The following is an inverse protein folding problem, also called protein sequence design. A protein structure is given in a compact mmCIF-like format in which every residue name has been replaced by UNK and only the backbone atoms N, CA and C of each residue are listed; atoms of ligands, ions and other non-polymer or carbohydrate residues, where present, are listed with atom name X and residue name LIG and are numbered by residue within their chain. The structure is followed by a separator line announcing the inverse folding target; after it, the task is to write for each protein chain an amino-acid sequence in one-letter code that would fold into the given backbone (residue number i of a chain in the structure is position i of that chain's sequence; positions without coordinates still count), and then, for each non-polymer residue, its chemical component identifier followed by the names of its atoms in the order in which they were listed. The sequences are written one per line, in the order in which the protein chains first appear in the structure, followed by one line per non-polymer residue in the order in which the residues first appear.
data_IF_641806753168
#
_entry.id   IF_641806753168
#
_cell.length_a   1.000
_cell.length_b   1.000
_cell.length_c   1.000
_cell.angle_alpha   90.00
_cell.angle_beta   90.00
_cell.angle_gamma   90.00
#
_symmetry.space_group_name_H-M   'P 1'
#
loop_
_entity.id
_entity.type
_entity.pdbx_description
1 polymer ?
#
# COMPACT_ATOMS: atom_id res chain seq x y z
N UNK A 1 13.86 6.16 -5.37
CA UNK A 1 13.96 7.13 -6.86
C UNK A 1 13.12 7.56 -7.33
N UNK A 2 13.29 8.86 -7.25
CA UNK A 2 11.91 9.87 -7.36
C UNK A 2 11.98 10.44 -8.67
N UNK A 3 11.23 9.95 -9.44
CA UNK A 3 11.17 10.49 -11.13
C UNK A 3 10.68 11.72 -11.18
N UNK A 4 11.00 12.72 -11.79
CA UNK A 4 10.54 14.05 -12.46
C UNK A 4 9.37 13.47 -13.34
N UNK A 5 8.05 14.48 -13.33
CA UNK A 5 7.28 14.33 -14.77
C UNK A 5 7.23 14.05 -15.78
N UNK A 6 8.43 14.72 -16.29
CA UNK A 6 9.42 14.51 -18.21
C UNK A 6 9.82 13.00 -17.66
N UNK A 7 10.47 12.32 -16.95
CA UNK A 7 10.90 10.96 -16.85
C UNK A 7 10.12 10.11 -16.85
N UNK A 8 8.90 10.48 -16.16
CA UNK A 8 7.46 9.72 -15.96
C UNK A 8 7.05 9.45 -17.56
N UNK A 9 6.40 10.28 -17.65
CA UNK A 9 6.44 10.37 -19.70
C UNK A 9 7.27 10.00 -20.37
N UNK A 10 8.41 9.96 -20.28
CA UNK A 10 9.71 8.65 -21.14
C UNK A 10 9.54 7.74 -20.72
N UNK A 11 9.10 7.15 -19.62
CA UNK A 11 9.20 5.98 -18.82
C UNK A 11 7.94 5.33 -19.82
N UNK A 12 6.15 6.08 -20.04
CA UNK A 12 5.04 5.60 -20.26
C UNK A 12 5.50 5.63 -21.95
N UNK A 13 5.91 6.87 -22.28
CA UNK A 13 6.37 6.26 -23.61
C UNK A 13 6.90 5.32 -24.59
N UNK A 14 8.13 5.10 -23.76
CA UNK A 14 8.69 4.00 -23.96
C UNK A 14 8.20 2.69 -23.79
N UNK A 15 7.23 2.39 -22.42
CA UNK A 15 6.36 1.23 -22.19
C UNK A 15 5.81 1.32 -23.50
N UNK A 16 4.66 1.96 -23.81
CA UNK A 16 3.77 2.38 -24.72
C UNK A 16 4.35 2.01 -26.33
N UNK A 17 5.52 2.50 -26.82
CA UNK A 17 5.55 1.97 -28.11
C UNK A 17 7.10 0.83 -28.39
N UNK A 18 7.51 0.87 -27.16
CA UNK A 18 9.05 -0.65 -26.95
C UNK A 18 8.09 -1.52 -26.60
N UNK A 19 7.27 -1.95 -25.75
CA UNK A 19 7.67 -3.41 -24.80
C UNK A 19 5.81 -3.59 -24.97
N UNK A 20 5.07 -2.72 -25.32
CA UNK A 20 3.39 -3.25 -25.07
C UNK A 20 3.55 -3.92 -26.46
N UNK A 21 3.77 -3.56 -27.97
CA UNK A 21 3.76 -4.65 -29.17
C UNK A 21 4.34 -6.10 -28.28
N UNK A 22 4.68 -6.23 -27.34
CA UNK A 22 5.64 -7.90 -27.26
C UNK A 22 4.61 -7.98 -26.08
N UNK A 23 3.55 -7.90 -25.63
CA UNK A 23 2.74 -8.06 -24.49
C UNK A 23 3.20 -7.36 -22.93
N UNK A 24 4.27 -6.39 -23.05
CA UNK A 24 4.53 -6.12 -21.84
C UNK A 24 3.49 -4.55 -21.37
N UNK A 25 2.48 -4.49 -21.18
CA UNK A 25 1.55 -3.74 -21.22
C UNK A 25 1.15 -3.26 -19.81
N UNK A 26 1.95 -3.25 -18.69
CA UNK A 26 2.11 -2.22 -17.49
C UNK A 26 3.08 -1.36 -16.91
N UNK A 27 3.25 -0.87 -16.33
CA UNK A 27 3.91 0.04 -15.44
C UNK A 27 3.61 -0.27 -14.18
N UNK A 28 4.47 -0.43 -13.44
CA UNK A 28 3.98 -0.56 -11.63
C UNK A 28 5.46 0.00 -11.06
N UNK A 29 4.79 0.90 -10.32
CA UNK A 29 5.54 2.05 -9.39
C UNK A 29 6.01 0.60 -8.96
N UNK A 30 7.80 1.24 -7.57
CA UNK A 30 8.44 0.10 -6.63
C UNK A 30 8.94 0.80 -6.49
N UNK A 31 9.52 0.37 -4.75
CA UNK A 31 10.78 0.78 -4.07
C UNK A 31 10.04 1.27 -2.59
N UNK A 32 10.91 0.89 -1.54
CA UNK A 32 10.04 1.67 -0.74
C UNK A 32 10.85 3.35 -0.21
N UNK A 33 9.89 3.82 -0.89
CA UNK A 33 9.70 5.60 -0.72
C UNK A 33 8.55 5.98 -0.07
N UNK A 34 9.15 6.50 0.93
CA UNK A 34 8.05 7.23 2.27
C UNK A 34 7.00 7.89 1.31
N UNK A 35 5.83 6.64 1.00
CA UNK A 35 4.57 7.29 0.72
C UNK A 35 3.77 7.73 1.28
N UNK A 36 3.59 8.99 1.62
CA UNK A 36 2.41 9.68 2.64
C UNK A 36 1.33 9.88 2.13
N UNK A 37 0.20 10.00 2.70
CA UNK A 37 -0.98 9.90 2.00
C UNK A 37 -0.97 12.18 1.91
N UNK A 38 -0.78 12.72 1.00
CA UNK A 38 -0.74 13.99 0.98
C UNK A 38 -2.12 14.59 1.05
N UNK A 39 -2.18 15.96 1.18
CA UNK A 39 -3.68 16.64 1.35
C UNK A 39 -4.93 15.91 2.40
N UNK A 40 -3.83 15.36 3.50
CA UNK A 40 -4.82 15.11 4.42
C UNK A 40 -5.61 13.60 4.47
N UNK A 41 -5.09 13.63 3.28
CA UNK A 41 -6.05 11.81 3.10
C UNK A 41 -5.24 10.78 3.93
N UNK A 42 -6.32 9.49 3.86
CA UNK A 42 -5.64 8.19 4.60
C UNK A 42 -4.90 7.41 3.77
N UNK A 43 -5.38 7.59 2.14
CA UNK A 43 -4.54 6.54 1.37
C UNK A 43 -3.55 7.08 0.41
N UNK A 44 -2.26 6.39 0.27
CA UNK A 44 -1.39 6.93 -0.85
C UNK A 44 -1.89 8.00 -2.10
N UNK A 45 -1.52 9.06 -1.99
CA UNK A 45 -1.74 9.89 -3.22
C UNK A 45 -1.05 10.25 -4.11
N UNK A 46 0.13 9.99 -3.90
CA UNK A 46 1.40 10.65 -4.65
C UNK A 46 2.51 9.52 -4.62
N UNK A 47 3.29 9.38 -5.54
CA UNK A 47 4.02 8.57 -5.58
C UNK A 47 5.81 9.41 -6.24
N UNK A 48 6.58 9.98 -4.48
CA UNK A 48 7.58 10.38 -5.26
C UNK A 48 6.54 12.16 -5.02
N UNK A 49 6.94 12.67 -5.92
CA UNK A 49 6.71 14.06 -6.09
C UNK A 49 5.31 13.71 -6.95
N UNK A 50 5.50 12.96 -7.57
CA UNK A 50 4.34 12.34 -9.10
C UNK A 50 2.93 12.42 -8.44
N UNK A 51 1.56 12.37 -8.48
CA UNK A 51 0.55 12.84 -7.96
C UNK A 51 0.03 11.47 -8.83
N UNK A 52 -0.41 10.29 -7.89
CA UNK A 52 -0.56 9.18 -8.15
C UNK A 52 -1.85 8.97 -9.68
N UNK A 53 -3.59 9.86 -9.20
CA UNK A 53 -3.99 10.13 -10.62
C UNK A 53 -3.47 10.73 -11.56
N UNK A 54 -2.44 10.87 -11.73
CA UNK A 54 -2.01 11.76 -13.50
C UNK A 54 -1.17 10.98 -13.55
N UNK A 55 0.19 9.93 -13.17
CA UNK A 55 0.08 8.69 -13.20
C UNK A 55 -0.29 8.13 -13.69
N UNK A 56 -1.61 7.74 -13.30
CA UNK A 56 -2.62 6.32 -13.33
C UNK A 56 -3.11 7.35 -14.91
N UNK A 57 -3.49 8.45 -15.16
CA UNK A 57 -4.52 9.34 -16.12
C UNK A 57 -3.74 8.93 -17.60
N UNK A 58 -2.42 9.26 -16.96
CA UNK A 58 -1.36 9.44 -18.37
C UNK A 58 -1.06 7.70 -19.41
N UNK A 59 -0.93 7.25 -18.01
CA UNK A 59 -0.33 5.73 -18.41
C UNK A 59 -1.81 5.02 -19.12
N UNK A 60 -3.00 5.18 -18.64
CA UNK A 60 -3.88 4.69 -19.58
C UNK A 60 -4.21 5.67 -20.72
N UNK A 61 -4.07 7.10 -21.11
CA UNK A 61 -3.88 7.35 -22.10
C UNK A 61 -3.15 6.56 -23.37
N UNK A 62 -2.24 5.99 -22.98
CA UNK A 62 -1.73 5.30 -23.77
C UNK A 62 -1.80 3.95 -24.17
N UNK A 63 -2.81 3.46 -23.34
CA UNK A 63 -3.33 2.52 -22.99
C UNK A 63 -2.71 1.07 -22.54
N UNK A 64 -1.92 1.59 -21.43
CA UNK A 64 -1.40 0.68 -20.16
C UNK A 64 -1.92 0.83 -19.20
N UNK A 65 -1.73 -0.53 -18.32
CA UNK A 65 -2.01 -1.02 -16.92
C UNK A 65 -1.56 0.18 -16.03
N UNK A 66 -1.66 -0.05 -15.10
CA UNK A 66 -0.83 0.61 -14.03
C UNK A 66 -1.21 -0.13 -12.65
N UNK A 67 0.00 -0.67 -12.10
CA UNK A 67 0.30 -1.20 -10.82
C UNK A 67 1.08 -0.17 -10.17
N UNK A 68 0.92 -0.53 -8.43
CA UNK A 68 1.39 0.43 -7.49
C UNK A 68 1.95 -0.87 -6.95
N UNK A 69 3.04 -0.43 -5.88
CA UNK A 69 3.74 -0.75 -5.35
C UNK A 69 3.25 -0.42 -3.70
N UNK A 70 2.62 -1.08 -2.46
CA UNK A 70 2.35 -0.61 -1.54
C UNK A 70 1.65 -2.09 -0.64
N UNK A 71 1.44 -1.54 0.90
CA UNK A 71 0.70 -2.59 1.31
C UNK A 71 -0.34 -1.71 2.21
N UNK A 72 -1.72 -2.46 2.02
CA UNK A 72 -3.02 -2.26 3.16
C UNK A 72 -2.89 -2.38 4.72
N UNK A 73 -1.66 -3.28 5.15
CA UNK A 73 -1.34 -3.60 6.32
C UNK A 73 -0.49 -2.54 6.87
N UNK A 74 -0.01 -1.66 5.84
CA UNK A 74 0.82 -0.26 6.46
C UNK A 74 -0.09 0.77 6.47
N UNK A 75 -0.39 1.55 7.77
CA UNK A 75 -1.02 2.64 8.04
C UNK A 75 0.20 3.94 8.26
N UNK A 76 -0.42 5.01 6.98
CA UNK A 76 0.79 6.05 6.34
C UNK A 76 -0.12 7.44 6.08
N UNK A 77 -1.28 7.34 6.24
CA UNK A 77 -1.94 8.03 6.62
C UNK A 77 -1.94 9.57 8.12
N UNK A 78 -2.45 10.09 7.87
CA UNK A 78 -2.94 11.23 8.83
C UNK A 78 -3.54 10.46 10.25
N UNK A 79 -2.49 10.06 10.70
CA UNK A 79 -3.18 9.60 12.37
C UNK A 79 -4.70 9.62 12.76
N UNK A 80 -5.27 10.89 13.07
CA UNK A 80 -5.87 11.61 13.61
C UNK A 80 -7.23 11.27 13.00
N UNK A 81 -7.05 11.39 11.34
CA UNK A 81 -8.05 10.81 10.28
C UNK A 81 -9.01 9.93 10.59
N UNK A 82 -10.25 10.04 10.40
CA UNK A 82 -11.32 8.97 10.56
C UNK A 82 -11.70 8.18 9.35
N UNK A 83 -11.61 6.82 9.46
CA UNK A 83 -11.66 5.44 8.44
C UNK A 83 -13.20 5.99 8.01
N UNK A 84 -13.08 6.02 6.49
CA UNK A 84 -14.32 6.14 6.07
C UNK A 84 -15.10 5.12 6.04
N UNK A 85 -16.94 5.43 6.28
CA UNK A 85 -17.73 4.88 6.84
C UNK A 85 -17.77 4.00 8.48
N UNK A 86 -17.00 4.71 9.26
CA UNK A 86 -16.54 4.56 10.61
C UNK A 86 -16.26 5.51 11.87
N UNK A 87 -16.78 5.21 12.95
CA UNK A 87 -16.15 6.05 13.86
C UNK A 87 -14.76 6.16 14.81
N UNK A 88 -13.68 5.21 13.89
CA UNK A 88 -12.96 4.48 14.17
C UNK A 88 -11.47 6.26 13.57
N UNK A 89 -10.76 6.03 14.41
CA UNK A 89 -9.31 6.91 13.63
C UNK A 89 -8.38 6.17 13.44
N UNK A 90 -7.64 6.62 12.34
CA UNK A 90 -6.19 5.76 11.91
C UNK A 90 -5.38 4.99 13.08
N UNK A 91 -5.50 5.82 14.12
CA UNK A 91 -4.60 5.45 15.14
C UNK A 91 -5.20 4.70 16.12
N UNK A 92 -6.51 4.52 15.87
CA UNK A 92 -6.94 3.34 17.02
C UNK A 92 -6.38 1.88 16.26
N UNK A 93 -6.60 1.99 14.49
CA UNK A 93 -5.96 0.63 14.13
C UNK A 93 -4.68 -0.10 14.29
N UNK A 94 -4.12 1.27 14.51
CA UNK A 94 -2.61 0.98 14.71
C UNK A 94 -2.19 0.52 16.03
N UNK A 95 -2.84 0.36 17.22
CA UNK A 95 -2.87 0.12 18.87
C UNK A 95 -3.81 -0.98 18.72
N UNK A 96 -2.58 -2.37 19.60
CA UNK A 96 -3.52 -2.71 20.45
C UNK A 96 -3.37 -2.32 21.85
N UNK A 97 -3.68 -2.16 22.70
CA UNK A 97 -3.29 -1.72 24.00
C UNK A 97 -1.93 -2.51 24.60
N UNK A 98 -1.53 -3.20 24.17
CA UNK A 98 -0.41 -4.36 24.58
C UNK A 98 0.53 -4.65 23.64
N UNK A 99 0.13 -3.22 22.32
CA UNK A 99 1.02 -3.35 21.02
C UNK A 99 2.25 -2.18 21.62
N UNK A 100 3.60 -2.49 20.98
CA UNK A 100 4.47 -1.54 21.59
C UNK A 100 4.27 -0.87 19.94
N UNK A 101 4.58 0.46 19.77
CA UNK A 101 4.44 1.58 18.30
C UNK A 101 5.92 0.89 18.21
N UNK A 102 5.63 0.51 16.46
CA UNK A 102 6.93 -0.20 16.07
C UNK A 102 8.01 1.02 15.48
N UNK A 103 7.67 2.42 15.74
CA UNK A 103 8.59 3.22 15.07
C UNK A 103 8.40 5.19 16.38
N UNK A 104 8.62 4.15 17.50
CA UNK A 104 8.51 5.99 18.24
C UNK A 104 9.67 7.36 18.01
N UNK A 105 10.57 6.96 17.21
CA UNK A 105 11.62 7.65 16.53
C UNK A 105 12.83 7.52 15.39
N UNK A 106 12.14 7.38 14.51
CA UNK A 106 13.12 7.40 13.11
C UNK A 106 12.66 8.66 12.88
N UNK A 107 13.38 9.72 12.90
CA UNK A 107 13.31 10.70 12.45
C UNK A 107 13.48 11.13 10.70
N UNK A 108 14.30 10.07 10.16
CA UNK A 108 14.31 10.08 8.60
C UNK A 108 13.57 8.92 7.97
N UNK A 109 12.63 8.51 8.57
CA UNK A 109 11.40 7.41 7.77
C UNK A 109 10.05 8.26 7.83
N UNK A 110 9.12 8.00 7.13
CA UNK A 110 8.12 8.23 7.29
C UNK A 110 7.44 7.72 7.87
N UNK A 111 6.79 7.50 9.12
CA UNK A 111 5.86 7.22 9.89
C UNK A 111 4.79 6.41 9.33
N UNK A 112 4.94 5.56 8.91
CA UNK A 112 4.33 4.12 9.17
C UNK A 112 3.79 2.80 10.00
N UNK A 113 3.10 2.35 10.79
CA UNK A 113 2.39 2.06 11.52
C UNK A 113 1.94 0.78 11.09
N UNK A 114 1.78 -0.78 11.47
CA UNK A 114 1.08 -1.98 10.81
C UNK A 114 -0.64 -1.42 11.22
N UNK A 115 -1.14 -2.31 10.56
CA UNK A 115 -2.83 -2.35 11.06
C UNK A 115 -3.16 -3.26 11.76
N UNK A 116 -3.45 -2.94 12.99
CA UNK A 116 -4.63 -3.80 13.71
C UNK A 116 -5.35 -4.70 13.02
N UNK A 117 -5.39 -6.17 12.50
CA UNK A 117 -6.48 -6.88 11.78
C UNK A 117 -7.67 -7.47 12.23
N UNK A 118 -7.35 -7.39 13.48
CA UNK A 118 -8.41 -7.82 14.59
C UNK A 118 -9.52 -6.29 15.62
N UNK A 119 -9.34 -5.35 15.07
CA UNK A 119 -9.31 -3.85 14.68
C UNK A 119 -10.84 -4.35 14.24
N UNK A 120 -12.12 -3.54 15.03
CA UNK A 120 -13.83 -3.26 14.40
C UNK A 120 -13.64 -2.85 12.77
N UNK A 121 -12.38 -1.79 12.77
CA UNK A 121 -12.43 -0.87 11.50
C UNK A 121 -11.33 -1.39 10.57
N UNK A 122 -10.71 -2.45 10.84
CA UNK A 122 -9.77 -2.96 9.90
C UNK A 122 -10.33 -3.07 8.07
N UNK A 123 -11.21 -4.00 9.09
CA UNK A 123 -11.61 -4.70 7.17
C UNK A 123 -12.58 -3.39 6.32
N UNK A 124 -12.98 -2.22 6.88
CA UNK A 124 -13.34 -1.76 6.29
C UNK A 124 -11.85 -0.06 6.02
N UNK A 125 -10.71 -0.19 6.60
CA UNK A 125 -9.91 0.11 6.17
C UNK A 125 -9.47 -0.68 4.39
N UNK A 126 -9.24 -1.68 4.75
CA UNK A 126 -8.54 -2.20 3.72
C UNK A 126 -9.85 -2.17 2.32
N UNK A 127 -11.08 -2.28 3.16
CA UNK A 127 -11.79 -2.15 1.28
C UNK A 127 -11.59 -0.84 1.09
N UNK A 128 -11.92 0.00 1.82
CA UNK A 128 -11.50 1.73 1.31
C UNK A 128 -10.19 1.72 0.49
N UNK A 129 -9.08 1.28 1.24
CA UNK A 129 -7.89 1.28 0.63
C UNK A 129 -8.14 0.50 -0.61
N UNK A 130 -9.00 -0.23 -1.25
CA UNK A 130 -8.95 -1.18 -2.39
C UNK A 130 -9.30 -0.52 -3.35
N UNK A 131 -10.71 0.21 -2.59
CA UNK A 131 -11.74 1.08 -3.70
C UNK A 131 -10.91 2.51 -4.06
N UNK A 132 -10.36 2.81 -2.81
CA UNK A 132 -9.30 4.47 -3.26
C UNK A 132 -8.43 3.75 -4.78
N UNK A 133 -7.71 3.19 -5.10
CA UNK A 133 -6.80 2.37 -5.80
C UNK A 133 -7.76 1.79 -7.03
N UNK A 134 -9.01 1.31 -7.18
CA UNK A 134 -10.22 1.32 -8.31
C UNK A 134 -10.42 2.42 -8.76
N UNK A 135 -11.02 3.65 -7.64
CA UNK A 135 -11.43 4.69 -8.37
C UNK A 135 -10.07 5.63 -9.42
N UNK A 136 -9.08 5.33 -9.18
CA UNK A 136 -7.87 6.10 -9.62
C UNK A 136 -7.75 5.44 -11.13
N UNK A 137 -8.14 4.25 -11.14
CA UNK A 137 -8.16 2.89 -11.90
C UNK A 137 -7.21 2.36 -12.06
N UNK A 138 -6.77 2.06 -10.88
CA UNK A 138 -5.01 1.02 -10.51
C UNK A 138 -5.75 -0.54 -10.69
N UNK A 139 -4.75 -1.46 -11.94
CA UNK A 139 -5.12 -2.40 -12.20
C UNK A 139 -4.57 -3.58 -11.26
N UNK A 140 -3.29 -3.43 -10.41
CA UNK A 140 -2.52 -3.88 -9.81
C UNK A 140 -1.96 -3.81 -8.68
N UNK A 141 -1.54 -4.23 -7.79
CA UNK A 141 -0.72 -3.99 -6.50
C UNK A 141 0.12 -5.10 -6.14
N UNK A 142 1.82 -4.41 -5.89
CA UNK A 142 2.62 -5.66 -5.24
C UNK A 142 2.38 -4.37 -3.72
N UNK A 143 1.94 -5.90 -2.81
CA UNK A 143 2.23 -5.87 -1.68
C UNK A 143 3.95 -6.68 -1.11
N UNK A 144 4.36 -6.05 -0.38
CA UNK A 144 6.04 -6.53 -0.37
C UNK A 144 5.83 -6.88 1.19
N UNK A 145 7.11 -7.32 1.74
CA UNK A 145 7.45 -7.55 3.55
C UNK A 145 6.40 -8.05 4.30
N UNK A 146 5.35 -8.67 3.75
CA UNK A 146 4.03 -9.49 4.23
C UNK A 146 4.52 -10.23 5.59
N UNK A 147 5.64 -11.23 5.33
CA UNK A 147 6.19 -11.70 6.86
C UNK A 147 6.62 -10.91 7.55
N UNK A 148 6.50 -9.94 7.78
CA UNK A 148 7.28 -8.97 8.63
C UNK A 148 6.35 -8.88 9.64
N UNK A 149 4.41 -8.67 9.20
CA UNK A 149 3.70 -8.59 10.11
C UNK A 149 3.75 -9.51 10.78
N UNK A 150 3.81 -11.16 10.57
CA UNK A 150 3.52 -12.03 11.92
C UNK A 150 4.86 -12.26 12.46
N UNK A 151 5.62 -12.36 11.32
CA UNK A 151 7.21 -12.50 12.66
C UNK A 151 7.81 -11.63 13.50
N UNK A 152 8.20 -11.76 14.67
CA UNK A 152 8.42 -10.97 15.64
C UNK A 152 9.69 -11.65 16.16
N UNK A 153 10.80 -11.29 15.23
CA UNK A 153 12.25 -11.67 15.41
C UNK A 153 12.72 -10.84 16.34
N UNK A 154 12.93 -11.18 17.39
CA UNK A 154 13.79 -10.08 18.74
C UNK A 154 14.76 -9.89 18.54
N UNK A 155 15.59 -11.06 17.22
CA UNK A 155 16.65 -10.55 17.12
C UNK A 155 17.28 -10.04 16.35
N UNK A 156 16.61 -9.65 15.40
CA UNK A 156 17.15 -8.66 14.08
C UNK A 156 16.66 -6.89 14.67
N UNK A 157 18.26 -6.46 14.58
CA UNK A 157 18.15 -4.92 14.52
C UNK A 157 17.03 -4.31 13.95
N UNK A 158 16.43 -4.53 13.53
CA UNK A 158 15.26 -4.12 12.28
C UNK A 158 13.58 -3.84 12.71
N UNK A 159 13.44 -3.01 13.49
CA UNK A 159 12.12 -2.62 14.10
C UNK A 159 11.06 -2.68 12.95
N UNK A 160 11.09 -3.01 12.29
CA UNK A 160 10.40 -3.37 11.08
C UNK A 160 8.83 -4.67 11.05
N UNK A 161 9.77 -5.30 11.63
CA UNK A 161 8.63 -6.45 12.09
C UNK A 161 7.58 -6.84 13.17
N UNK A 162 6.70 -6.93 13.29
CA UNK A 162 5.52 -6.61 14.34
C UNK A 162 5.03 -7.82 15.21
N UNK A 163 5.55 -8.76 14.86
CA UNK A 163 5.09 -10.04 15.46
C UNK A 163 3.41 -9.86 16.06
N UNK A 164 2.58 -9.92 15.20
CA UNK A 164 1.28 -9.85 15.24
C UNK A 164 0.67 -11.27 15.29
N UNK A 165 1.68 -11.76 14.53
CA UNK A 165 1.21 -13.51 14.57
C UNK A 165 0.20 -13.76 13.98
N UNK A 166 0.12 -15.16 13.39
CA UNK A 166 -0.50 -15.61 12.52
C UNK A 166 -2.45 -15.61 12.06
N UNK A 167 -2.77 -15.74 13.45
CA UNK A 167 -4.19 -15.46 13.20
C UNK A 167 -4.80 -13.84 12.64
N UNK A 168 -3.79 -12.94 13.10
CA UNK A 168 -4.06 -11.57 12.75
C UNK A 168 -3.15 -11.37 11.20
N UNK A 169 -1.99 -12.35 10.71
CA UNK A 169 -1.80 -12.07 9.58
C UNK A 169 -2.81 -12.64 8.89
N UNK A 170 -3.62 -13.97 8.51
CA UNK A 170 -4.56 -15.06 7.93
C UNK A 170 -5.65 -14.16 7.85
N UNK A 171 -6.17 -13.16 8.73
CA UNK A 171 -7.68 -11.95 8.57
C UNK A 171 -7.45 -11.01 8.17
N UNK A 172 -5.73 -10.61 7.93
CA UNK A 172 -5.67 -9.78 6.91
C UNK A 172 -5.68 -9.48 5.55
N UNK A 173 -5.09 -10.85 5.16
CA UNK A 173 -4.82 -11.37 3.82
C UNK A 173 -6.11 -12.35 3.57
N UNK A 174 -7.36 -12.49 4.09
CA UNK A 174 -8.74 -12.51 4.20
C UNK A 174 -9.68 -11.41 3.41
N UNK A 175 -8.92 -10.30 4.27
CA UNK A 175 -9.86 -9.29 3.89
C UNK A 175 -9.09 -8.39 2.81
N UNK A 176 -7.40 -8.79 2.25
CA UNK A 176 -7.13 -8.39 1.59
C UNK A 176 -7.60 -9.15 0.00
N UNK A 177 -7.59 -10.37 0.13
CA UNK A 177 -8.43 -11.06 -1.33
C UNK A 177 -9.96 -10.89 -1.40
N UNK A 178 -10.63 -10.54 -0.37
CA UNK A 178 -12.06 -10.34 -0.47
C UNK A 178 -11.96 -8.74 -1.02
N UNK A 179 -11.52 -8.13 -0.89
CA UNK A 179 -11.43 -6.33 -1.30
C UNK A 179 -10.81 -6.44 -2.80
N UNK A 180 -10.04 -6.95 -3.13
CA UNK A 180 -9.44 -7.42 -4.08
C UNK A 180 -10.14 -7.79 -5.16
N UNK A 181 -10.54 -8.53 -4.86
CA UNK A 181 -11.80 -9.93 -5.77
C UNK A 181 -13.19 -8.57 -6.09
N UNK A 182 -13.53 -8.00 -5.08
CA UNK A 182 -14.62 -6.95 -5.02
C UNK A 182 -13.88 -5.83 -6.07
N UNK A 183 -13.13 -5.32 -5.93
CA UNK A 183 -12.94 -4.40 -6.79
C UNK A 183 -12.32 -4.95 -8.13
N UNK A 184 -11.99 -5.85 -8.40
CA UNK A 184 -11.30 -6.34 -9.83
C UNK A 184 -9.33 -6.19 -9.67
N UNK A 185 -9.01 -5.56 -8.78
CA UNK A 185 -7.44 -5.66 -8.84
C UNK A 185 -7.01 -6.64 -8.42
N UNK A 186 -5.97 -6.81 -9.56
CA UNK A 186 -5.19 -8.10 -9.17
C UNK A 186 -3.79 -7.73 -8.34
N UNK A 187 -3.53 -8.65 -7.26
CA UNK A 187 -2.92 -8.54 -6.15
C UNK A 187 -1.41 -9.53 -6.29
N UNK A 188 0.02 -9.62 -6.37
CA UNK A 188 0.83 -9.77 -5.78
C UNK A 188 1.52 -9.50 -4.14
N UNK A 189 1.63 -10.83 -3.70
CA UNK A 189 2.19 -10.64 -2.62
C UNK A 189 3.85 -11.71 -2.69
N UNK A 190 4.24 -10.73 -2.22
CA UNK A 190 5.81 -10.82 -2.21
C UNK A 190 6.02 -10.84 -0.42
N UNK A 191 7.44 -11.70 -0.33
CA UNK A 191 7.86 -12.44 0.64
C UNK A 191 6.61 -12.75 1.81
N UNK A 192 5.86 -13.73 1.20
CA UNK A 192 4.50 -13.89 2.08
C UNK A 192 4.79 -15.22 3.26
N UNK A 193 4.37 -15.33 4.37
CA UNK A 193 4.38 -16.76 5.08
C UNK A 193 3.35 -18.13 4.12
N UNK A 194 4.14 -18.78 3.99
CA UNK A 194 3.69 -20.52 3.12
C UNK A 194 3.64 -21.43 4.34
N UNK A 195 2.22 -21.33 4.95
CA UNK A 195 1.67 -22.69 5.74
C UNK A 195 1.22 -23.93 4.72
#
# INVERSE_FOLDING_TARGET
MDLSSDQWDAVIDMMATKFKPYGYDMICTDGFLPQLARDGGIYMSHYGSMPLKELVKRAKAKGLKVGVYDNPLWIKGKLDSKVPGTNYSLRSLTRNPQDKVMFPDVTDRPDFTWLVTDHPGAREYIDGWFKHYHDMGVDFVRMDFMCWYEDGDPGRDYPVTCGYGRERYERGLAYICESAAKYGIFTSIVMPELY
#
